data_IF_585582263839
#
_entry.id   IF_585582263839
#
_cell.length_a   1.000
_cell.length_b   1.000
_cell.length_c   1.000
_cell.angle_alpha   90.00
_cell.angle_beta   90.00
_cell.angle_gamma   90.00
#
_symmetry.space_group_name_H-M   'P 1'
#
loop_
_entity.id
_entity.type
_entity.pdbx_description
1 polymer ?
#
# COMPACT_ATOMS: atom_id res chain seq x y z
N UNK A 1 8.20 -3.95 -17.47
CA UNK A 1 7.40 -3.63 -16.24
C UNK A 1 8.04 -2.36 -15.57
N UNK A 2 6.46 -1.44 -15.31
CA UNK A 2 6.49 -0.18 -14.75
C UNK A 2 6.63 0.03 -13.28
N UNK A 3 7.41 -1.20 -12.54
CA UNK A 3 7.38 -0.97 -11.22
C UNK A 3 9.49 -1.48 -10.62
N UNK A 4 9.42 -0.41 -9.57
CA UNK A 4 11.11 -0.18 -9.30
C UNK A 4 10.73 -0.77 -7.92
N UNK A 5 11.10 -1.93 -7.22
CA UNK A 5 11.06 -1.82 -5.95
C UNK A 5 12.36 -1.21 -4.76
N UNK A 6 11.37 0.13 -4.15
CA UNK A 6 12.83 0.40 -3.47
C UNK A 6 13.00 -0.06 -2.07
N UNK A 7 11.83 -0.91 -1.67
CA UNK A 7 12.35 -1.49 -0.34
C UNK A 7 11.50 -2.45 0.62
N UNK A 8 11.76 -2.96 1.42
CA UNK A 8 10.89 -3.23 2.48
C UNK A 8 10.85 -2.66 3.96
N UNK A 9 9.99 -2.62 5.00
CA UNK A 9 10.19 -2.42 5.87
C UNK A 9 11.14 -0.99 6.11
N UNK A 10 10.35 -0.31 4.97
CA UNK A 10 10.63 0.89 4.51
C UNK A 10 10.46 2.21 5.73
N UNK A 11 11.33 2.98 6.30
CA UNK A 11 11.32 3.66 7.89
C UNK A 11 11.06 5.08 7.54
N UNK A 12 10.71 5.43 8.18
CA UNK A 12 10.32 7.24 7.82
C UNK A 12 10.01 7.81 9.29
N UNK A 13 10.79 8.78 9.77
CA UNK A 13 10.84 9.38 10.61
C UNK A 13 9.92 10.58 10.71
N UNK A 14 8.89 10.45 11.20
CA UNK A 14 7.68 11.98 11.00
C UNK A 14 7.59 12.76 12.77
N UNK A 15 8.16 13.87 12.83
CA UNK A 15 8.20 14.81 14.21
C UNK A 15 8.87 13.65 15.44
N UNK A 16 9.56 12.86 15.31
CA UNK A 16 9.99 11.99 16.17
C UNK A 16 8.95 10.22 16.60
N UNK A 17 8.12 10.20 15.65
CA UNK A 17 7.33 8.82 15.65
C UNK A 17 7.83 8.45 14.30
N UNK A 18 8.40 7.44 14.29
CA UNK A 18 9.14 6.15 13.52
C UNK A 18 7.75 5.43 12.76
N UNK A 19 7.69 5.45 11.65
CA UNK A 19 6.69 4.47 10.81
C UNK A 19 7.39 3.63 9.90
N UNK A 20 7.01 2.53 9.75
CA UNK A 20 7.34 1.40 8.98
C UNK A 20 6.45 1.25 7.81
N UNK A 21 6.99 0.93 6.66
CA UNK A 21 5.68 1.02 5.31
C UNK A 21 6.36 -0.82 4.81
N UNK A 22 5.94 -1.44 5.12
CA UNK A 22 6.07 -2.68 4.71
C UNK A 22 6.87 -3.07 3.76
N UNK A 23 6.08 -2.35 2.21
CA UNK A 23 6.97 -2.30 1.00
C UNK A 23 6.71 -0.69 0.32
N UNK A 24 7.57 -0.34 -0.34
CA UNK A 24 7.61 0.32 -0.92
C UNK A 24 8.08 0.61 -2.59
N UNK A 25 7.19 1.01 -3.31
CA UNK A 25 7.75 0.44 -5.05
C UNK A 25 8.11 1.79 -5.34
N UNK A 26 8.17 2.21 -6.59
CA UNK A 26 7.56 3.31 -7.32
C UNK A 26 7.22 2.49 -9.02
N UNK A 27 5.86 3.62 -9.24
CA UNK A 27 5.31 3.31 -10.41
C UNK A 27 5.84 4.01 -11.85
N UNK A 28 6.44 3.77 -12.64
CA UNK A 28 7.02 4.61 -13.61
C UNK A 28 6.02 5.31 -14.44
N UNK A 29 5.04 4.58 -14.71
CA UNK A 29 3.91 4.74 -15.45
C UNK A 29 3.02 6.27 -14.80
N UNK A 30 2.72 6.19 -13.75
CA UNK A 30 1.91 6.63 -12.68
C UNK A 30 3.14 7.79 -12.44
N UNK A 31 3.99 7.94 -12.48
CA UNK A 31 5.24 8.66 -12.03
C UNK A 31 5.15 8.99 -10.11
N UNK A 32 4.65 7.54 -9.37
CA UNK A 32 4.22 7.79 -7.70
C UNK A 32 4.95 7.36 -7.24
N UNK A 33 5.06 7.06 -6.09
CA UNK A 33 5.75 6.04 -4.83
C UNK A 33 4.20 5.41 -4.60
N UNK A 34 4.17 4.15 -4.75
CA UNK A 34 3.34 3.00 -3.48
C UNK A 34 3.70 2.38 -2.81
N UNK A 35 2.89 2.60 -1.59
CA UNK A 35 2.87 1.94 -0.47
C UNK A 35 1.94 1.18 0.02
N UNK A 36 2.68 -0.29 0.12
CA UNK A 36 1.60 -1.36 0.42
C UNK A 36 1.78 -1.44 1.94
N UNK A 37 0.70 -1.83 2.55
CA UNK A 37 0.66 -2.32 3.65
C UNK A 37 -0.33 -3.75 3.80
N UNK A 38 0.38 -4.88 4.60
CA UNK A 38 0.30 -6.19 4.17
C UNK A 38 -0.58 -6.33 6.12
N UNK A 39 -1.65 -7.43 5.59
CA UNK A 39 -2.42 -7.39 6.42
C UNK A 39 -3.20 -9.33 6.78
N UNK A 40 -3.08 -9.32 7.46
CA UNK A 40 -2.99 -11.20 7.54
C UNK A 40 -5.01 -11.27 7.89
N UNK A 41 -5.07 -10.65 8.50
CA UNK A 41 -6.51 -10.66 8.41
C UNK A 41 -7.51 -9.53 7.77
N UNK A 42 -9.25 -9.59 8.32
CA UNK A 42 -10.24 -8.71 7.01
C UNK A 42 -9.62 -7.22 7.21
N UNK A 43 -10.18 -6.64 5.92
CA UNK A 43 -10.12 -5.09 6.18
C UNK A 43 -10.45 -4.48 7.69
N UNK A 44 -9.85 -3.35 8.12
CA UNK A 44 -10.50 -2.66 9.30
C UNK A 44 -10.23 -1.17 8.84
N UNK A 45 -11.15 -0.05 8.83
CA UNK A 45 -11.08 1.27 8.67
C UNK A 45 -9.86 1.37 9.28
N UNK A 46 -9.05 1.42 9.93
CA UNK A 46 -7.82 1.90 10.74
C UNK A 46 -6.71 1.72 10.46
N UNK A 47 -6.91 1.04 9.24
CA UNK A 47 -5.96 0.30 8.10
C UNK A 47 -5.61 1.54 7.25
N UNK A 48 -6.68 2.63 7.04
CA UNK A 48 -6.74 3.70 5.92
C UNK A 48 -6.14 4.40 6.70
N UNK A 49 -6.11 4.83 7.66
CA UNK A 49 -5.71 5.89 8.83
C UNK A 49 -4.55 5.62 9.00
N UNK A 50 -3.57 4.92 8.95
CA UNK A 50 -2.21 4.09 9.17
C UNK A 50 -1.66 4.58 8.13
N UNK A 51 -2.23 4.21 7.09
CA UNK A 51 -1.98 3.86 5.36
C UNK A 51 -1.72 5.91 4.85
N UNK A 52 -3.38 6.53 5.19
CA UNK A 52 -2.75 8.22 5.23
C UNK A 52 -1.47 8.65 5.61
N UNK A 53 -1.25 8.53 6.54
CA UNK A 53 0.15 8.91 7.58
C UNK A 53 1.37 9.11 7.05
N UNK A 54 1.31 7.47 6.50
CA UNK A 54 2.42 6.91 4.99
C UNK A 54 2.51 7.90 3.93
N UNK A 55 1.68 7.87 3.28
CA UNK A 55 0.97 8.90 2.31
C UNK A 55 1.34 10.43 2.41
N UNK A 56 1.54 10.46 3.41
CA UNK A 56 1.37 12.09 3.61
C UNK A 56 3.07 12.16 4.21
N UNK A 57 3.73 11.12 4.86
CA UNK A 57 5.06 10.94 4.86
C UNK A 57 6.31 10.69 3.85
N UNK A 58 5.46 10.00 2.73
CA UNK A 58 6.31 10.17 1.70
C UNK A 58 5.98 11.27 0.54
N UNK A 59 4.75 12.15 0.58
CA UNK A 59 4.68 13.12 0.07
C UNK A 59 5.52 14.25 0.70
N UNK A 60 6.14 14.52 1.93
CA UNK A 60 6.51 15.31 2.96
C UNK A 60 7.68 15.36 2.16
N UNK A 61 8.82 13.87 2.91
CA UNK A 61 9.75 13.75 3.13
C UNK A 61 10.94 13.13 1.76
N UNK A 62 9.75 12.26 1.03
CA UNK A 62 10.49 10.90 0.10
C UNK A 62 9.89 11.48 -0.93
N UNK A 63 9.07 11.83 -1.41
CA UNK A 63 8.51 12.48 -3.22
C UNK A 63 9.67 13.54 -3.74
N UNK A 64 9.95 13.16 -4.77
CA UNK A 64 10.10 14.00 -5.25
C UNK A 64 9.46 15.29 -6.06
N UNK A 65 9.98 16.54 -6.63
CA UNK A 65 9.16 17.56 -7.14
C UNK A 65 8.09 16.79 -8.18
N UNK A 66 8.96 16.37 -8.71
CA UNK A 66 8.53 15.88 -10.92
C UNK A 66 7.45 14.67 -10.48
N UNK A 67 7.50 14.23 -9.32
CA UNK A 67 6.85 12.90 -9.00
C UNK A 67 4.93 13.27 -8.74
N UNK A 68 4.35 12.25 -8.98
CA UNK A 68 2.78 12.58 -8.79
C UNK A 68 2.55 11.92 -7.28
N UNK A 69 1.46 12.70 -6.57
CA UNK A 69 1.40 11.99 -5.05
C UNK A 69 1.47 10.43 -4.81
N UNK A 70 1.77 10.12 -3.90
CA UNK A 70 1.89 8.75 -3.31
C UNK A 70 0.84 8.08 -3.19
N UNK A 71 0.46 6.67 -3.38
CA UNK A 71 -1.04 6.09 -3.74
C UNK A 71 -0.70 5.05 -2.67
N UNK A 72 -1.62 4.82 -1.71
CA UNK A 72 -1.52 3.82 -0.84
C UNK A 72 -2.55 2.42 -1.17
N UNK A 73 -1.92 0.72 -1.03
CA UNK A 73 -2.65 0.23 -0.96
C UNK A 73 -3.04 -1.09 0.04
N UNK A 74 -3.91 -1.01 0.60
CA UNK A 74 -3.84 -2.53 1.63
C UNK A 74 -4.33 -3.27 0.93
N UNK A 75 -3.33 -4.48 1.34
CA UNK A 75 -3.61 -5.72 0.88
C UNK A 75 -4.01 -6.45 2.32
N UNK A 76 -5.31 -7.09 2.44
CA UNK A 76 -5.50 -8.08 2.88
C UNK A 76 -6.14 -9.23 3.16
N UNK A 77 -6.66 -9.96 4.05
CA UNK A 77 -7.01 -11.56 3.64
C UNK A 77 -8.14 -11.56 3.13
N UNK A 78 -9.46 -10.14 3.55
CA UNK A 78 -10.32 -10.04 2.79
C UNK A 78 -11.68 -8.36 3.05
N UNK A 79 -12.10 -8.38 2.08
CA UNK A 79 -12.83 -6.84 2.19
C UNK A 79 -13.89 -7.48 1.30
N UNK A 80 -14.97 -6.50 2.37
CA UNK A 80 -16.06 -6.07 1.63
C UNK A 80 -15.96 -4.52 0.62
N UNK A 81 -15.97 -4.70 -0.81
CA UNK A 81 -16.10 -3.61 -1.05
C UNK A 81 -16.65 -2.71 -0.74
N UNK A 82 -18.22 -2.63 -0.53
CA UNK A 82 -18.89 -1.83 -0.38
C UNK A 82 -18.64 -0.78 1.23
N UNK A 83 -18.20 -1.98 1.67
CA UNK A 83 -17.54 -0.78 3.42
C UNK A 83 -16.26 -0.71 2.84
N UNK A 84 -15.23 -0.80 2.00
CA UNK A 84 -14.40 -0.03 1.86
C UNK A 84 -14.45 1.22 0.94
N UNK A 85 -15.29 1.08 0.35
CA UNK A 85 -16.16 2.48 -0.78
C UNK A 85 -16.26 3.35 0.18
N UNK A 86 -17.28 2.86 1.66
CA UNK A 86 -17.77 4.15 2.35
C UNK A 86 -16.47 4.77 3.01
N UNK A 87 -15.81 3.30 3.86
CA UNK A 87 -14.73 3.72 4.81
C UNK A 87 -13.33 4.80 4.20
N UNK A 88 -12.95 4.49 2.61
CA UNK A 88 -12.83 5.75 1.81
C UNK A 88 -12.69 6.92 1.18
N UNK A 89 -13.77 7.17 0.93
CA UNK A 89 -14.62 8.24 0.67
C UNK A 89 -14.47 9.74 1.02
N UNK A 90 -13.86 9.52 2.05
CA UNK A 90 -13.80 11.03 2.64
C UNK A 90 -11.99 11.39 2.90
N UNK A 91 -11.15 10.73 2.12
CA UNK A 91 -9.80 10.17 2.39
C UNK A 91 -9.53 11.37 0.71
N UNK A 92 -8.72 12.10 1.53
CA UNK A 92 -8.01 13.02 0.05
C UNK A 92 -6.62 12.51 -0.55
N UNK A 93 -5.90 11.40 0.31
CA UNK A 93 -5.02 10.87 -0.88
C UNK A 93 -5.64 9.98 -1.54
N UNK A 94 -4.65 8.94 -2.44
CA UNK A 94 -5.22 8.01 -3.41
C UNK A 94 -4.77 6.84 -2.90
N UNK A 95 -5.80 5.91 -1.94
CA UNK A 95 -6.04 4.70 -1.21
C UNK A 95 -6.61 3.42 -2.36
N UNK A 96 -6.27 2.33 -1.86
CA UNK A 96 -7.13 1.45 -2.41
C UNK A 96 -6.80 0.31 -1.40
N UNK A 97 -7.86 -0.98 -1.63
CA UNK A 97 -7.90 -2.27 -0.21
C UNK A 97 -7.73 -3.21 -1.63
N UNK A 98 -7.16 -4.51 -1.73
CA UNK A 98 -7.00 -5.44 -2.59
C UNK A 98 -7.00 -6.82 -1.79
N UNK A 99 -8.17 -7.66 -2.22
CA UNK A 99 -7.93 -9.03 -1.38
C UNK A 99 -6.72 -10.10 -2.01
N UNK A 100 -5.71 -10.83 -1.10
CA UNK A 100 -4.59 -11.25 -1.85
C UNK A 100 -5.22 -13.11 -2.18
N UNK A 101 -6.36 -12.84 -1.57
CA UNK A 101 -7.49 -14.93 -1.82
C UNK A 101 -7.44 -15.59 -3.01
N UNK A 102 -7.09 -14.41 -4.37
CA UNK A 102 -7.02 -14.74 -5.68
C UNK A 102 -6.57 -13.60 -6.13
N UNK A 103 -6.16 -13.87 -7.21
CA UNK A 103 -5.31 -12.56 -7.97
C UNK A 103 -6.22 -11.83 -8.67
N UNK A 104 -7.45 -12.99 -9.17
CA UNK A 104 -8.40 -12.91 -10.63
C UNK A 104 -9.37 -11.52 -9.64
N UNK A 105 -9.49 -11.36 -8.41
CA UNK A 105 -10.09 -10.50 -7.62
C UNK A 105 -9.53 -9.34 -7.82
N UNK A 106 -8.67 -9.13 -7.86
CA UNK A 106 -7.70 -7.79 -8.34
C UNK A 106 -8.44 -6.77 -8.99
N UNK A 107 -8.47 -5.61 -8.85
CA UNK A 107 -9.17 -4.60 -10.35
C UNK A 107 -7.52 -4.88 -11.21
N UNK A 108 -7.79 -4.67 -12.85
CA UNK A 108 -6.61 -4.90 -13.74
C UNK A 108 -5.56 -3.27 -13.42
N UNK A 109 -5.90 -2.17 -12.68
CA UNK A 109 -5.41 -1.30 -12.39
C UNK A 109 -3.87 -1.61 -11.59
N UNK A 110 -4.68 -2.03 -10.24
CA UNK A 110 -4.07 -2.98 -9.49
C UNK A 110 -2.78 -4.06 -9.67
N UNK A 111 -3.43 -5.08 -10.70
CA UNK A 111 -2.38 -6.11 -10.69
C UNK A 111 -1.43 -5.73 -11.98
N UNK A 112 -1.97 -4.32 -12.59
CA UNK A 112 -0.36 -3.81 -13.74
C UNK A 112 0.43 -2.99 -12.60
N UNK A 113 0.17 -2.50 -11.42
CA UNK A 113 0.48 -1.93 -10.44
C UNK A 113 1.38 -2.60 -9.66
N UNK A 114 0.66 -3.65 -9.62
CA UNK A 114 1.87 -4.60 -7.93
C UNK A 114 2.61 -5.48 -9.00
N UNK A 115 4.07 -5.96 -8.33
CA UNK A 115 4.78 -7.12 -9.27
C UNK A 115 4.06 -8.06 -8.65
N UNK A 116 4.78 -9.22 -8.94
CA UNK A 116 4.61 -10.99 -9.16
C UNK A 116 3.97 -10.70 -7.87
N UNK A 117 2.73 -11.49 -8.12
CA UNK A 117 1.53 -11.62 -6.83
C UNK A 117 1.85 -12.75 -5.40
N UNK A 118 3.26 -13.53 -6.26
CA UNK A 118 3.79 -15.08 -5.58
C UNK A 118 5.01 -13.83 -4.51
N UNK A 119 5.13 -13.35 -5.53
CA UNK A 119 6.43 -12.35 -4.25
C UNK A 119 5.46 -11.56 -3.21
N UNK A 120 4.62 -11.04 -3.58
CA UNK A 120 3.44 -10.61 -2.49
C UNK A 120 3.20 -11.64 -0.86
N UNK A 121 2.98 -12.69 -1.75
CA UNK A 121 2.85 -13.65 -0.78
C UNK A 121 3.44 -14.61 0.02
N UNK A 122 4.18 -14.42 -0.58
CA UNK A 122 5.93 -14.54 0.29
C UNK A 122 5.87 -13.72 1.68
N UNK A 123 6.31 -12.36 1.00
CA UNK A 123 6.19 -11.15 1.68
C UNK A 123 5.03 -11.29 3.34
N UNK A 124 3.85 -11.70 2.44
CA UNK A 124 2.38 -11.97 3.74
C UNK A 124 3.29 -13.07 4.40
N UNK A 125 3.81 -14.35 3.93
CA UNK A 125 4.03 -15.59 4.96
C UNK A 125 5.20 -14.63 5.75
N UNK A 126 6.00 -14.14 5.39
CA UNK A 126 7.08 -13.42 6.08
C UNK A 126 6.57 -12.78 7.34
N UNK A 127 5.59 -11.66 7.69
CA UNK A 127 5.02 -10.66 7.97
C UNK A 127 4.15 -11.85 8.73
N UNK A 128 3.08 -12.51 8.45
CA UNK A 128 3.09 -13.42 9.21
C UNK A 128 3.54 -13.81 10.65
N UNK A 129 4.66 -14.56 10.41
CA UNK A 129 5.78 -15.07 11.08
C UNK A 129 6.61 -14.01 11.97
N UNK A 130 6.45 -12.48 11.61
CA UNK A 130 7.60 -11.84 12.58
C UNK A 130 6.45 -11.51 13.63
N UNK A 131 5.17 -11.73 13.84
CA UNK A 131 4.34 -11.05 14.50
C UNK A 131 3.58 -12.33 14.87
#
# INVERSE_FOLDING_TARGET
>A
MNFSFIGNQYRIDVLGHVHIIDLLFFNRELASLVAVELKTGPFKPIYLGQLNVYLQALDDFVRKPHENPSIGLVLCKSADKAYVEYAVRDYNKPMGVASYRTADEMPERLKKALPDIEDLRKQLSQSATTK
#
